data_IF_910680590943
#
_entry.id   IF_910680590943
#
_cell.length_a   1.000
_cell.length_b   1.000
_cell.length_c   1.000
_cell.angle_alpha   90.00
_cell.angle_beta   90.00
_cell.angle_gamma   90.00
#
_symmetry.space_group_name_H-M   'P 1'
#
loop_
_entity.id
_entity.type
_entity.pdbx_description
1 polymer ?
#
# COMPACT_ATOMS: atom_id res chain seq x y z
N UNK A 1 2.49 0.61 15.61
CA UNK A 1 1.90 0.21 14.24
C UNK A 1 0.35 0.80 14.14
N UNK A 2 -0.49 0.69 13.09
CA UNK A 2 -1.93 1.53 12.82
C UNK A 2 -2.51 0.50 13.86
N UNK A 3 -2.69 -0.86 14.15
CA UNK A 3 -3.81 -1.38 14.85
C UNK A 3 -3.52 -1.37 16.68
N UNK A 4 -1.91 -1.08 16.73
CA UNK A 4 -1.15 -0.30 17.99
C UNK A 4 -1.90 1.02 18.82
N UNK A 5 -2.32 1.84 17.46
CA UNK A 5 -2.82 3.32 17.57
C UNK A 5 -4.43 3.95 18.06
N UNK A 6 -5.05 2.24 17.68
CA UNK A 6 -6.34 2.60 17.68
C UNK A 6 -6.49 1.64 18.80
N UNK A 7 -8.05 2.32 19.43
CA UNK A 7 -8.43 1.78 20.64
C UNK A 7 -9.13 0.60 20.15
N UNK A 8 -8.03 -0.89 19.55
CA UNK A 8 -8.78 -2.12 19.12
C UNK A 8 -7.65 -2.69 19.13
N UNK A 9 -8.25 -4.10 19.39
CA UNK A 9 -7.47 -5.23 20.55
C UNK A 9 -7.10 -5.98 19.73
N UNK A 10 -5.31 -5.70 19.20
CA UNK A 10 -4.98 -6.04 17.54
C UNK A 10 -4.09 -7.32 17.84
N UNK A 11 -4.08 -8.03 19.13
CA UNK A 11 -3.95 -9.61 19.26
C UNK A 11 -4.64 -10.07 18.84
N UNK A 12 -5.92 -9.99 19.01
CA UNK A 12 -7.43 -10.57 18.25
C UNK A 12 -7.00 -10.08 17.01
N UNK A 13 -6.77 -9.29 16.24
CA UNK A 13 -6.81 -9.32 14.70
C UNK A 13 -5.63 -9.96 14.50
N UNK A 14 -4.53 -10.16 14.89
CA UNK A 14 -3.17 -10.86 14.31
C UNK A 14 -3.72 -12.71 14.62
N UNK A 15 -4.35 -12.72 15.59
CA UNK A 15 -5.21 -14.29 16.05
C UNK A 15 -5.74 -14.54 15.19
N UNK A 16 -7.18 -13.67 14.21
CA UNK A 16 -7.96 -14.25 13.56
C UNK A 16 -7.11 -14.91 12.38
N UNK A 17 -6.26 -13.90 11.85
CA UNK A 17 -4.69 -14.43 10.91
C UNK A 17 -4.33 -15.63 10.66
N UNK A 18 -4.17 -16.17 12.49
CA UNK A 18 -3.49 -17.40 12.62
C UNK A 18 -2.12 -16.80 13.07
N UNK A 19 -2.06 -15.63 13.14
CA UNK A 19 -0.59 -14.90 13.37
C UNK A 19 -0.50 -14.51 14.66
N UNK A 20 0.67 -14.71 15.08
CA UNK A 20 1.55 -13.97 16.34
C UNK A 20 2.39 -12.76 16.63
N UNK A 21 2.68 -11.94 17.48
CA UNK A 21 3.29 -10.91 17.07
C UNK A 21 4.68 -11.20 17.44
N UNK A 22 4.83 -12.23 18.51
CA UNK A 22 6.20 -12.43 18.77
C UNK A 22 7.01 -13.47 17.64
N UNK A 23 6.29 -13.97 16.89
CA UNK A 23 6.40 -14.93 15.83
C UNK A 23 7.06 -13.75 14.39
N UNK A 24 5.93 -12.85 14.32
CA UNK A 24 6.21 -12.20 12.98
C UNK A 24 7.27 -11.39 13.20
N UNK A 25 7.67 -10.30 14.28
CA UNK A 25 9.05 -9.92 14.78
C UNK A 25 10.03 -10.72 14.83
N UNK A 26 10.61 -12.38 14.86
CA UNK A 26 11.28 -12.89 14.59
C UNK A 26 11.55 -13.68 13.08
N UNK A 27 9.70 -14.03 12.56
CA UNK A 27 10.26 -14.85 11.62
C UNK A 27 9.92 -14.19 9.96
N UNK A 28 11.09 -14.00 9.46
CA UNK A 28 11.38 -13.39 7.82
C UNK A 28 10.58 -13.97 6.85
N UNK A 29 10.00 -15.43 7.00
CA UNK A 29 9.56 -15.71 6.02
C UNK A 29 8.03 -14.95 5.72
N UNK A 30 7.97 -14.58 3.90
CA UNK A 30 6.25 -14.12 3.73
C UNK A 30 5.63 -14.65 4.01
N UNK A 31 5.03 -13.54 4.07
CA UNK A 31 3.34 -14.10 4.26
C UNK A 31 2.22 -14.99 3.70
N UNK A 32 1.66 -16.14 3.39
CA UNK A 32 1.16 -16.14 2.44
C UNK A 32 -0.61 -15.25 2.17
N UNK A 33 -1.13 -15.36 0.93
CA UNK A 33 -2.16 -14.36 0.41
C UNK A 33 -3.22 -14.06 1.46
N UNK A 34 -3.68 -15.98 1.44
CA UNK A 34 -4.68 -15.79 2.36
C UNK A 34 -4.98 -15.74 3.90
N UNK A 35 -3.35 -15.35 4.54
CA UNK A 35 -3.08 -14.97 5.55
C UNK A 35 -3.22 -13.24 5.62
N UNK A 36 -2.84 -12.75 4.40
CA UNK A 36 -2.82 -11.53 4.43
C UNK A 36 -4.42 -11.21 4.22
N UNK A 37 -4.86 -11.38 3.56
CA UNK A 37 -6.72 -11.10 3.18
C UNK A 37 -7.54 -11.35 4.75
N UNK A 38 -7.06 -12.28 5.16
CA UNK A 38 -7.51 -12.65 6.81
C UNK A 38 -7.46 -11.38 8.01
N UNK A 39 -5.77 -11.22 7.76
CA UNK A 39 -5.46 -9.81 8.63
C UNK A 39 -6.18 -8.73 8.44
N UNK A 40 -6.46 -8.52 6.77
CA UNK A 40 -6.87 -7.08 6.62
C UNK A 40 -8.45 -7.43 6.79
N UNK A 41 -9.34 -8.36 6.58
CA UNK A 41 -10.63 -8.52 6.80
C UNK A 41 -10.66 -8.22 8.49
N UNK A 42 -9.79 -9.02 8.85
CA UNK A 42 -10.03 -8.73 10.87
C UNK A 42 -9.78 -7.24 11.08
N UNK A 43 -8.76 -6.84 10.49
CA UNK A 43 -8.53 -5.08 10.71
C UNK A 43 -9.87 -4.28 10.44
N UNK A 44 -10.14 -4.41 9.17
CA UNK A 44 -11.49 -3.81 8.96
C UNK A 44 -12.53 -3.69 9.53
N UNK A 45 -12.74 -5.39 10.01
CA UNK A 45 -14.15 -5.38 10.99
C UNK A 45 -13.83 -4.94 12.15
N UNK A 46 -12.68 -5.27 13.08
CA UNK A 46 -12.51 -4.41 14.29
C UNK A 46 -12.34 -3.00 14.10
N UNK A 47 -11.99 -2.18 12.93
CA UNK A 47 -12.12 -0.98 13.10
C UNK A 47 -13.15 -0.16 12.42
N UNK A 48 -13.96 -0.86 12.06
CA UNK A 48 -15.20 -0.51 10.96
C UNK A 48 -14.77 1.21 10.63
N UNK A 49 -13.68 1.33 10.13
CA UNK A 49 -13.25 2.44 9.35
C UNK A 49 -13.46 2.34 7.61
N UNK A 50 -14.36 2.29 6.37
CA UNK A 50 -14.42 2.42 5.22
C UNK A 50 -13.27 2.69 4.69
N UNK A 51 -12.09 4.02 5.18
CA UNK A 51 -11.38 4.52 4.59
C UNK A 51 -10.08 3.71 5.09
N UNK A 52 -10.02 3.04 6.01
CA UNK A 52 -8.94 2.22 6.15
C UNK A 52 -7.59 1.64 5.69
N UNK A 53 -7.80 1.81 4.63
CA UNK A 53 -6.71 1.34 3.50
C UNK A 53 -5.88 2.92 3.31
N UNK A 54 -6.49 4.04 3.09
CA UNK A 54 -6.34 5.21 2.62
C UNK A 54 -5.65 5.72 4.33
N UNK A 55 -5.68 5.36 5.45
CA UNK A 55 -4.98 5.86 6.19
C UNK A 55 -3.52 5.08 6.31
N UNK A 56 -3.67 3.32 6.12
CA UNK A 56 -2.70 2.30 5.93
C UNK A 56 -1.48 2.57 4.82
N UNK A 57 -2.36 3.25 3.53
CA UNK A 57 -1.27 3.06 3.04
C UNK A 57 -0.33 5.35 3.02
N UNK A 58 -1.17 6.15 3.89
CA UNK A 58 -0.64 7.70 3.71
C UNK A 58 0.22 7.50 4.87
N UNK A 59 0.18 6.78 5.70
CA UNK A 59 0.74 6.37 7.47
C UNK A 59 1.87 5.71 7.15
N UNK A 60 2.24 5.23 5.82
CA UNK A 60 3.41 3.88 5.45
C UNK A 60 5.10 5.15 5.53
N UNK A 61 6.04 4.63 5.71
CA UNK A 61 7.22 5.76 5.89
C UNK A 61 7.75 5.09 4.18
N UNK A 62 8.46 6.32 3.66
CA UNK A 62 9.41 5.96 2.33
C UNK A 62 9.78 4.74 2.56
N UNK A 63 10.71 4.22 3.55
CA UNK A 63 11.60 3.00 3.93
C UNK A 63 10.65 1.88 4.20
N UNK A 64 9.51 1.77 4.22
CA UNK A 64 7.92 0.51 4.08
C UNK A 64 7.81 0.21 2.56
N UNK A 65 8.70 0.82 1.70
CA UNK A 65 8.57 0.91 -0.11
C UNK A 65 9.95 0.34 -0.33
N UNK A 66 10.81 -0.01 0.74
CA UNK A 66 12.51 0.11 -0.08
C UNK A 66 12.81 0.74 -1.22
N UNK A 67 13.58 -0.34 -1.89
CA UNK A 67 14.47 0.31 -3.18
C UNK A 67 13.46 1.83 -3.99
N UNK A 68 12.28 1.08 -4.59
CA UNK A 68 10.93 1.88 -5.08
C UNK A 68 10.80 2.67 -4.58
N UNK A 69 10.53 3.12 -3.23
CA UNK A 69 10.00 4.27 -2.14
C UNK A 69 11.28 5.06 -2.34
N UNK A 70 12.12 5.07 -2.57
CA UNK A 70 13.52 5.83 -2.77
C UNK A 70 13.88 6.08 -3.77
N UNK A 71 13.67 5.74 -4.78
CA UNK A 71 13.84 5.88 -6.49
C UNK A 71 12.65 6.96 -6.60
N UNK A 72 11.76 6.82 -6.54
CA UNK A 72 10.75 7.31 -6.19
C UNK A 72 10.72 8.67 -6.08
N UNK A 73 10.99 9.27 -4.31
CA UNK A 73 10.67 10.63 -4.18
C UNK A 73 12.26 11.14 -4.20
N UNK A 74 13.31 10.55 -4.76
CA UNK A 74 14.30 11.16 -5.44
C UNK A 74 14.54 11.68 -6.90
N UNK A 75 12.74 11.26 -7.22
CA UNK A 75 12.85 11.57 -8.96
C UNK A 75 12.74 13.20 -8.66
N UNK A 76 13.10 13.44 -9.98
CA UNK A 76 13.50 15.21 -10.37
C UNK A 76 11.98 16.23 -10.69
N UNK A 77 10.70 14.93 -10.85
CA UNK A 77 9.80 15.46 -10.98
C UNK A 77 8.77 14.42 -11.26
N UNK A 78 7.45 15.18 -11.02
CA UNK A 78 6.11 14.20 -11.02
C UNK A 78 6.06 13.17 -12.27
N UNK A 79 6.70 13.30 -13.15
CA UNK A 79 6.80 12.53 -14.23
C UNK A 79 7.79 11.76 -14.60
N UNK A 80 8.94 11.87 -13.71
CA UNK A 80 9.73 10.90 -13.42
C UNK A 80 9.33 10.05 -12.41
N UNK A 81 8.50 10.22 -11.30
CA UNK A 81 8.23 9.84 -10.08
C UNK A 81 7.30 8.13 -10.51
N UNK A 82 6.65 9.19 -11.47
CA UNK A 82 5.45 8.23 -11.84
C UNK A 82 5.83 7.31 -12.85
N UNK A 83 6.69 7.76 -13.65
CA UNK A 83 7.72 5.98 -14.62
C UNK A 83 8.09 5.48 -13.93
N UNK A 84 9.31 6.11 -12.78
CA UNK A 84 10.03 4.67 -11.99
C UNK A 84 8.93 4.06 -11.00
N UNK A 85 7.74 4.89 -10.95
CA UNK A 85 7.04 3.97 -10.17
C UNK A 85 6.31 2.63 -10.90
N UNK A 86 5.65 2.94 -12.36
CA UNK A 86 5.57 1.82 -13.32
C UNK A 86 6.29 1.21 -13.34
N UNK A 87 7.81 1.46 -13.79
CA UNK A 87 8.95 0.44 -14.26
C UNK A 87 9.01 -0.54 -12.97
N UNK A 88 9.03 0.05 -11.83
CA UNK A 88 9.26 -0.71 -10.89
C UNK A 88 8.76 -1.19 -10.39
N UNK A 89 6.93 -1.13 -9.84
CA UNK A 89 5.85 -1.37 -9.00
C UNK A 89 5.89 -2.98 -8.96
N UNK A 90 5.42 -3.44 -9.47
CA UNK A 90 5.78 -4.79 -10.25
C UNK A 90 6.39 -6.11 -9.00
N UNK A 91 7.57 -5.02 -9.02
CA UNK A 91 8.51 -5.95 -7.83
C UNK A 91 8.31 -6.33 -6.77
N UNK A 92 7.60 -4.48 -6.42
CA UNK A 92 7.05 -4.91 -4.42
C UNK A 92 5.48 -5.33 -4.56
N UNK A 93 4.47 -5.05 -5.53
CA UNK A 93 3.47 -5.72 -5.70
C UNK A 93 2.93 -6.20 -7.01
N UNK A 94 3.16 -7.61 -7.03
CA UNK A 94 2.96 -8.66 -8.38
C UNK A 94 1.65 -8.70 -8.84
N UNK A 95 0.66 -8.26 -7.78
CA UNK A 95 -0.89 -8.74 -7.91
C UNK A 95 -1.45 -7.19 -8.83
N UNK A 96 -0.21 -6.24 -9.03
CA UNK A 96 -0.78 -4.84 -9.98
C UNK A 96 0.30 -4.89 -11.06
N UNK A 97 -0.32 -4.75 -12.35
CA UNK A 97 0.65 -4.39 -13.49
C UNK A 97 0.38 -2.56 -13.39
N UNK A 98 1.77 -1.82 -14.10
CA UNK A 98 1.31 -0.43 -13.78
C UNK A 98 1.88 0.28 -15.17
N UNK A 99 1.04 0.96 -15.64
CA UNK A 99 1.59 1.93 -16.66
C UNK A 99 1.01 3.00 -16.88
N UNK A 100 2.10 4.10 -17.41
CA UNK A 100 2.53 5.68 -17.76
C UNK A 100 1.81 5.14 -19.22
N UNK A 101 0.68 6.42 -19.23
CA UNK A 101 0.29 7.02 -21.14
C UNK A 101 0.36 8.23 -21.32
N UNK A 102 1.25 8.93 -22.09
CA UNK A 102 0.99 10.34 -22.22
C UNK A 102 -0.43 10.45 -23.18
N UNK A 103 -0.54 11.66 -23.09
CA UNK A 103 -2.16 12.30 -23.43
C UNK A 103 -1.32 13.60 -23.39
N UNK A 104 -2.38 14.27 -24.40
CA UNK A 104 -2.70 15.92 -25.00
C UNK A 104 -2.69 16.62 -23.37
N UNK A 105 -3.30 16.22 -22.43
CA UNK A 105 -3.56 16.75 -21.14
C UNK A 105 -2.84 16.54 -20.01
N UNK A 106 -2.07 15.43 -20.26
CA UNK A 106 -0.67 15.51 -19.10
C UNK A 106 -0.85 13.73 -20.03
N UNK A 107 -0.15 13.00 -18.31
CA UNK A 107 -0.30 12.08 -17.83
C UNK A 107 -1.05 10.85 -17.09
N UNK A 108 -1.62 9.66 -17.92
CA UNK A 108 -2.52 8.89 -17.16
C UNK A 108 -1.31 7.72 -16.46
N UNK A 109 -1.28 7.94 -15.32
CA UNK A 109 -0.86 5.93 -14.65
C UNK A 109 -2.20 5.32 -14.70
N UNK A 110 -2.04 3.96 -14.72
CA UNK A 110 -2.69 2.80 -14.80
C UNK A 110 -2.48 1.73 -13.80
N UNK A 111 -3.11 1.57 -13.06
CA UNK A 111 -2.97 0.60 -12.34
C UNK A 111 -4.12 -0.88 -13.10
N UNK A 112 -3.47 -1.92 -12.98
CA UNK A 112 -4.28 -3.07 -13.78
C UNK A 112 -4.25 -4.28 -12.71
N UNK A 113 -5.29 -5.20 -11.93
CA UNK A 113 -4.82 -6.27 -11.47
C UNK A 113 -4.27 -6.95 -12.55
N UNK A 114 -3.87 -7.95 -11.59
CA UNK A 114 -3.14 -9.27 -12.27
C UNK A 114 -3.71 -10.81 -11.95
N UNK A 115 -3.93 -10.40 -9.99
CA UNK A 115 -4.23 -11.32 -9.52
C UNK A 115 -5.51 -10.89 -8.84
N UNK A 116 -6.48 -11.92 -8.28
CA UNK A 116 -7.80 -11.47 -7.53
C UNK A 116 -7.10 -11.02 -6.44
N UNK A 117 -7.41 -9.63 -6.07
CA UNK A 117 -7.09 -9.19 -4.34
C UNK A 117 -7.65 -9.30 -3.32
N UNK A 118 -8.81 -10.39 -3.61
CA UNK A 118 -9.29 -10.76 -2.53
C UNK A 118 -10.76 -10.03 -2.44
N UNK A 119 -12.31 -10.66 -2.91
CA UNK A 119 -13.46 -10.15 -2.91
C UNK A 119 -13.57 -8.97 -1.71
N UNK A 120 -13.56 -9.50 -0.55
CA UNK A 120 -13.78 -8.80 0.66
C UNK A 120 -12.96 -7.92 1.07
N UNK A 121 -11.85 -7.25 0.67
CA UNK A 121 -10.75 -6.84 1.05
C UNK A 121 -10.06 -5.71 -0.14
N UNK A 122 -11.10 -5.70 -1.51
CA UNK A 122 -10.22 -5.40 -2.86
C UNK A 122 -9.83 -3.42 -2.70
N UNK A 123 -11.24 -3.23 -2.11
CA UNK A 123 -11.24 -1.94 -2.24
C UNK A 123 -9.68 -1.70 -0.95
N UNK A 124 -10.09 -2.24 0.22
CA UNK A 124 -9.06 -1.47 1.26
C UNK A 124 -7.66 -1.47 0.27
N UNK A 125 -7.47 -2.67 -0.44
CA UNK A 125 -6.11 -3.15 -1.10
C UNK A 125 -5.99 -1.77 -2.14
N UNK A 126 -6.84 -1.47 -2.71
CA UNK A 126 -7.17 -0.11 -3.43
C UNK A 126 -6.71 1.49 -3.17
N UNK A 127 -7.38 1.31 -1.99
CA UNK A 127 -7.10 2.76 -1.17
C UNK A 127 -5.70 2.31 -0.66
N UNK A 128 -5.15 1.42 0.10
CA UNK A 128 -4.05 1.12 0.30
C UNK A 128 -2.77 1.62 -0.75
N UNK A 129 -2.92 1.26 -1.75
CA UNK A 129 -1.83 1.37 -2.45
C UNK A 129 -2.11 3.13 -3.21
N UNK A 130 -3.16 3.41 -3.68
CA UNK A 130 -3.35 4.91 -4.22
C UNK A 130 -2.66 5.77 -3.17
N UNK A 131 -3.05 5.60 -1.37
CA UNK A 131 -2.92 6.50 -0.79
C UNK A 131 -0.97 6.46 -0.07
N UNK A 132 -0.69 5.38 -0.75
CA UNK A 132 0.73 5.46 -0.45
C UNK A 132 1.81 6.05 -1.88
N UNK A 133 0.87 6.14 -2.83
CA UNK A 133 1.69 6.54 -3.98
C UNK A 133 0.78 8.25 -4.20
N UNK A 134 0.15 8.46 -3.48
CA UNK A 134 -0.13 9.71 -3.62
C UNK A 134 0.72 10.28 -2.35
N UNK A 135 1.13 9.55 -1.24
CA UNK A 135 2.10 9.81 -0.18
C UNK A 135 3.87 9.68 -0.64
N UNK A 136 4.19 8.77 -1.60
CA UNK A 136 5.45 9.24 -2.10
C UNK A 136 5.51 10.51 -3.16
N UNK A 137 4.36 10.62 -3.75
CA UNK A 137 4.21 11.80 -4.95
C UNK A 137 4.44 13.04 -4.57
N UNK A 138 3.77 13.61 -3.49
CA UNK A 138 3.82 14.58 -1.97
C UNK A 138 5.19 14.47 -1.32
N UNK A 139 5.84 13.73 -1.22
CA UNK A 139 7.01 13.88 -1.08
C UNK A 139 8.18 14.21 -1.63
N UNK A 140 7.91 13.75 -3.23
CA UNK A 140 8.93 13.54 -4.12
C UNK A 140 9.38 14.85 -4.79
N UNK A 141 7.73 15.91 -4.68
CA UNK A 141 7.95 17.22 -5.44
C UNK A 141 7.08 18.02 -4.68
N UNK A 142 6.72 17.60 -3.34
CA UNK A 142 6.43 18.97 -2.47
C UNK A 142 4.47 18.91 -2.88
N UNK A 143 4.12 19.47 -1.82
CA UNK A 143 2.45 19.86 -1.94
C UNK A 143 1.92 21.05 -2.66
N UNK A 144 1.05 20.75 -3.84
CA UNK A 144 0.34 22.03 -4.53
C UNK A 144 0.06 23.04 -3.31
N UNK A 145 0.57 24.32 -3.75
CA UNK A 145 -0.13 25.20 -2.53
C UNK A 145 -1.41 25.70 -2.98
N UNK A 146 -1.93 26.03 -1.73
CA UNK A 146 -3.26 25.56 -1.50
C UNK A 146 -3.84 27.22 -1.93
#
# INVERSE_FOLDING_TARGET
MLLQHADVDGDRVLAAAGLDWATLVTDDRRLGRDTIVRLAEGAMTAMRRPWLGLDLGGGAPVSAHGALGYAVVTSRDLREAAVTLARYGTTRNDAMAWTCIETPAGMTMRAAERADLGGGVRAFVIDTVLSAILRMFETAVGQIPG
#
